data_IF_024591494253
#
_entry.id   IF_024591494253
#
_cell.length_a   1.000
_cell.length_b   1.000
_cell.length_c   1.000
_cell.angle_alpha   90.00
_cell.angle_beta   90.00
_cell.angle_gamma   90.00
#
_symmetry.space_group_name_H-M   'P 1'
#
loop_
_entity.id
_entity.type
_entity.pdbx_description
1 polymer ?
#
# COMPACT_ATOMS: atom_id res chain seq x y z
N UNK A 1 25.49 15.74 12.02
CA UNK A 1 23.87 15.17 11.80
C UNK A 1 24.06 14.18 12.19
N UNK A 2 22.74 13.29 13.18
CA UNK A 2 23.35 11.98 13.75
C UNK A 2 23.16 10.54 12.10
N UNK A 3 23.80 9.29 12.93
CA UNK A 3 23.48 8.87 11.49
C UNK A 3 22.34 8.08 11.26
N UNK A 4 21.29 8.32 12.19
CA UNK A 4 20.03 8.19 12.27
C UNK A 4 19.07 9.13 10.95
N UNK A 5 19.99 10.40 11.45
CA UNK A 5 19.44 11.47 10.15
C UNK A 5 19.48 11.76 9.34
N UNK A 6 20.45 10.72 8.45
CA UNK A 6 21.23 10.50 6.99
C UNK A 6 20.40 9.66 6.99
N UNK A 7 20.28 7.99 7.40
CA UNK A 7 19.30 7.23 7.38
C UNK A 7 17.62 7.45 6.97
N UNK A 8 16.94 8.34 7.38
CA UNK A 8 15.79 9.48 7.28
C UNK A 8 15.56 10.12 6.32
N UNK A 9 16.63 11.01 5.87
CA UNK A 9 17.01 11.41 4.55
C UNK A 9 16.81 10.62 3.31
N UNK A 10 17.57 9.04 3.37
CA UNK A 10 17.93 8.19 2.63
C UNK A 10 15.99 7.40 2.15
N UNK A 11 15.66 7.46 3.68
CA UNK A 11 14.15 6.55 3.23
C UNK A 11 13.39 7.50 2.49
N UNK A 12 13.04 9.07 3.12
CA UNK A 12 12.13 10.24 2.41
C UNK A 12 12.62 10.35 1.17
N UNK A 13 13.70 10.40 0.12
CA UNK A 13 13.77 10.52 -0.71
C UNK A 13 13.47 8.74 -1.68
N UNK A 14 13.64 7.97 -0.85
CA UNK A 14 13.31 6.78 -1.58
C UNK A 14 11.46 6.50 -2.18
N UNK A 15 11.16 7.25 -0.85
CA UNK A 15 9.55 7.48 -0.85
C UNK A 15 8.96 8.68 -1.24
N UNK A 16 9.80 9.63 -2.19
CA UNK A 16 9.07 10.83 -2.58
C UNK A 16 9.35 11.03 -3.84
N UNK A 17 8.14 11.85 -5.19
CA UNK A 17 8.04 12.07 -5.83
C UNK A 17 7.10 11.61 -6.64
N UNK A 18 7.13 10.07 -7.76
CA UNK A 18 5.98 9.40 -7.98
C UNK A 18 5.43 7.99 -7.73
N UNK A 19 6.01 7.69 -6.30
CA UNK A 19 5.21 6.65 -5.66
C UNK A 19 3.67 6.69 -5.28
N UNK A 20 3.37 5.36 -5.21
CA UNK A 20 1.86 5.06 -5.21
C UNK A 20 1.26 5.60 -3.50
N UNK A 21 2.25 5.21 -2.17
CA UNK A 21 1.81 6.09 -1.42
C UNK A 21 1.92 7.49 -0.85
N UNK A 22 3.20 8.03 -1.90
CA UNK A 22 2.96 9.45 -1.79
C UNK A 22 2.31 9.95 -3.07
N UNK A 23 2.21 9.85 -3.87
CA UNK A 23 0.76 10.38 -4.70
C UNK A 23 -0.77 10.18 -3.93
N UNK A 24 -1.03 9.00 -3.36
CA UNK A 24 -2.23 8.51 -2.15
C UNK A 24 -2.25 9.80 -1.63
N UNK A 25 -1.67 9.51 -0.24
CA UNK A 25 -1.58 10.20 1.32
C UNK A 25 -0.35 11.21 1.01
N UNK A 26 0.46 11.74 0.32
CA UNK A 26 1.71 12.75 0.66
C UNK A 26 2.91 12.35 1.23
N UNK A 27 3.45 13.18 0.83
CA UNK A 27 5.08 12.26 1.30
C UNK A 27 5.57 12.20 2.75
N UNK A 28 4.56 12.44 3.60
CA UNK A 28 4.86 12.50 5.04
C UNK A 28 4.48 11.44 5.40
N UNK A 29 3.34 10.57 4.82
CA UNK A 29 2.81 10.07 5.30
C UNK A 29 3.51 8.49 4.56
N UNK A 30 4.19 8.70 3.36
CA UNK A 30 4.93 7.64 3.14
C UNK A 30 6.05 7.58 3.53
N UNK A 31 6.95 8.67 3.73
CA UNK A 31 7.58 8.71 4.63
C UNK A 31 7.75 7.76 5.82
N UNK A 32 6.76 8.16 6.97
CA UNK A 32 6.89 7.86 8.37
C UNK A 32 6.65 6.39 8.17
N UNK A 33 5.54 5.90 6.87
CA UNK A 33 5.46 4.54 6.74
C UNK A 33 6.72 3.62 6.22
N UNK A 34 7.36 4.10 6.03
CA UNK A 34 8.76 3.54 5.29
C UNK A 34 9.74 3.77 6.21
N UNK A 35 10.05 4.83 7.59
CA UNK A 35 10.76 4.75 8.38
C UNK A 35 10.41 3.83 9.61
N UNK A 36 8.75 3.90 10.02
CA UNK A 36 8.64 2.84 10.89
C UNK A 36 8.66 1.36 10.40
N UNK A 37 8.79 1.08 9.26
CA UNK A 37 9.57 -0.25 8.60
C UNK A 37 10.79 -0.74 8.49
N UNK A 38 11.47 0.15 7.90
CA UNK A 38 12.88 0.31 7.75
C UNK A 38 13.91 0.05 8.88
N UNK A 39 13.78 1.13 9.66
CA UNK A 39 14.37 1.51 10.75
C UNK A 39 14.75 0.12 11.66
N UNK A 40 13.24 -0.70 12.64
CA UNK A 40 13.71 -1.70 13.19
C UNK A 40 14.31 -2.89 12.35
N UNK A 41 13.71 -3.13 11.07
CA UNK A 41 14.72 -3.82 10.06
C UNK A 41 16.41 -3.84 9.72
N UNK A 42 16.73 -2.39 9.93
CA UNK A 42 17.97 -2.26 9.91
C UNK A 42 18.67 -2.65 10.81
N UNK A 43 18.37 -2.15 12.26
CA UNK A 43 18.61 -2.06 13.70
C UNK A 43 18.69 -3.80 13.98
N UNK A 44 17.74 -4.18 13.92
CA UNK A 44 17.58 -6.29 13.52
C UNK A 44 19.06 -6.71 13.10
N UNK A 45 19.24 -5.80 11.54
CA UNK A 45 20.29 -6.31 10.75
C UNK A 45 21.94 -6.23 11.52
N UNK A 46 21.46 -4.70 11.90
CA UNK A 46 22.79 -4.14 12.52
C UNK A 46 23.45 -5.34 13.52
N UNK A 47 22.32 -5.47 14.53
CA UNK A 47 22.49 -6.35 15.72
C UNK A 47 23.32 -7.43 15.47
N UNK A 48 22.18 -8.39 14.20
CA UNK A 48 22.84 -9.84 14.05
C UNK A 48 23.66 -10.03 13.30
N UNK A 49 23.69 -9.31 12.20
CA UNK A 49 24.66 -9.55 11.53
C UNK A 49 26.43 -9.14 11.32
N UNK A 50 26.43 -7.90 11.22
CA UNK A 50 27.14 -7.08 11.81
C UNK A 50 28.10 -7.02 13.03
N UNK A 51 29.24 -7.41 12.63
CA UNK A 51 30.36 -7.74 13.33
C UNK A 51 31.46 -6.38 13.53
N UNK A 52 31.32 -5.86 12.52
CA UNK A 52 31.61 -4.02 12.48
C UNK A 52 30.65 -3.17 12.93
N UNK A 53 30.96 -1.83 13.34
CA UNK A 53 30.18 -0.79 13.57
C UNK A 53 29.54 -0.48 12.25
N UNK A 54 28.98 -0.73 11.57
CA UNK A 54 28.49 -0.02 10.20
C UNK A 54 27.54 0.76 10.57
N UNK A 55 27.31 1.89 10.00
CA UNK A 55 26.69 2.94 10.55
C UNK A 55 24.91 2.57 9.40
N UNK A 56 24.14 2.83 10.72
CA UNK A 56 22.54 2.28 10.33
C UNK A 56 22.47 3.03 8.89
N UNK A 57 22.75 4.13 8.56
CA UNK A 57 22.47 4.96 6.92
C UNK A 57 23.12 4.08 5.65
N UNK A 58 24.34 3.21 6.42
CA UNK A 58 24.80 2.78 5.01
C UNK A 58 24.88 1.50 4.95
N UNK A 59 23.71 0.75 5.93
CA UNK A 59 23.00 -0.45 5.93
C UNK A 59 22.08 -0.16 5.28
N UNK A 60 21.07 0.81 5.68
CA UNK A 60 19.66 1.31 4.98
C UNK A 60 20.09 1.06 3.66
N UNK A 61 20.75 2.24 3.18
CA UNK A 61 21.66 2.71 1.37
C UNK A 61 21.37 1.24 0.78
N UNK A 62 22.46 -0.01 1.67
CA UNK A 62 22.62 -1.31 0.77
C UNK A 62 21.05 -1.91 1.05
N UNK A 63 20.28 -2.04 1.71
CA UNK A 63 19.35 -2.54 2.20
C UNK A 63 18.02 -2.40 0.87
N UNK A 64 18.26 -1.52 0.61
CA UNK A 64 17.28 -0.56 -0.71
C UNK A 64 18.09 -1.18 -2.14
N UNK A 65 16.80 -1.84 -2.95
CA UNK A 65 17.11 -2.48 -4.36
C UNK A 65 17.23 -1.67 -5.05
N UNK A 66 18.51 -1.69 -5.75
CA UNK A 66 18.61 -0.12 -6.72
C UNK A 66 18.80 -1.06 -8.15
N UNK A 67 18.02 -0.55 -8.93
CA UNK A 67 18.28 -0.98 -10.50
C UNK A 67 19.54 -0.60 -10.91
N UNK A 68 19.80 -2.10 -11.80
CA UNK A 68 21.49 -2.01 -12.70
C UNK A 68 21.40 -0.58 -13.58
N UNK A 69 23.01 -0.79 -13.98
CA UNK A 69 23.16 0.24 -14.78
C UNK A 69 22.39 0.29 -16.51
N UNK A 70 21.51 -0.18 -16.51
CA UNK A 70 20.57 -0.64 -17.52
C UNK A 70 18.85 -0.20 -16.84
N UNK A 71 18.65 0.23 -15.69
CA UNK A 71 17.79 0.41 -14.81
C UNK A 71 16.74 -0.35 -15.02
N UNK A 72 17.30 -1.88 -14.87
CA UNK A 72 16.45 -2.96 -14.66
C UNK A 72 16.09 -3.32 -13.37
N UNK A 73 15.08 -3.61 -12.63
CA UNK A 73 15.30 -4.41 -11.26
C UNK A 73 15.96 -5.86 -11.14
N UNK A 74 16.34 -6.89 -9.86
CA UNK A 74 16.47 -7.67 -9.77
C UNK A 74 15.58 -8.87 -10.24
N UNK A 75 15.82 -9.97 -11.28
CA UNK A 75 14.88 -10.80 -11.81
C UNK A 75 13.39 -11.12 -10.98
N UNK A 76 12.93 -11.38 -10.94
CA UNK A 76 11.19 -11.42 -9.91
C UNK A 76 10.39 -9.88 -9.77
N UNK A 77 10.99 -9.13 -8.92
CA UNK A 77 10.51 -7.68 -8.49
C UNK A 77 10.12 -7.50 -9.75
N UNK A 78 8.68 -7.25 -9.39
CA UNK A 78 8.22 -6.01 -10.67
C UNK A 78 8.25 -4.93 -10.78
N UNK A 79 8.05 -4.55 -11.69
CA UNK A 79 8.57 -3.19 -12.42
C UNK A 79 8.30 -2.21 -11.21
N UNK A 80 8.67 -0.84 -11.41
CA UNK A 80 8.53 0.10 -10.33
C UNK A 80 8.59 -0.05 -9.30
N UNK A 81 8.44 -1.48 -8.29
CA UNK A 81 8.69 -1.64 -6.70
C UNK A 81 9.73 -1.01 -6.32
N UNK A 82 9.64 -0.59 -5.22
CA UNK A 82 10.61 0.13 -3.97
C UNK A 82 10.34 -1.26 -3.30
N UNK A 83 11.58 -1.60 -3.16
CA UNK A 83 12.04 -2.70 -2.44
C UNK A 83 13.22 -2.90 -1.35
N UNK A 84 12.54 -3.65 -0.30
CA UNK A 84 13.60 -3.65 0.78
C UNK A 84 14.05 -5.10 1.40
N UNK A 85 15.71 -5.29 1.64
CA UNK A 85 15.65 -6.80 1.68
C UNK A 85 15.19 -6.87 3.42
N UNK A 86 14.54 -8.16 2.73
CA UNK A 86 14.20 -8.87 3.98
C UNK A 86 15.05 -9.97 4.65
N UNK A 87 16.02 -9.87 5.27
CA UNK A 87 16.67 -11.29 6.41
C UNK A 87 15.28 -11.73 6.63
N UNK A 88 16.15 -13.47 6.93
CA UNK A 88 15.80 -14.81 7.36
C UNK A 88 14.54 -14.23 8.46
N UNK A 89 14.99 -13.56 9.54
CA UNK A 89 14.15 -13.28 10.96
C UNK A 89 13.95 -11.73 10.89
N UNK A 90 13.77 -11.01 9.85
CA UNK A 90 13.29 -10.31 9.72
C UNK A 90 12.27 -9.81 9.87
N UNK A 91 11.26 -11.17 10.56
CA UNK A 91 9.72 -10.83 10.90
C UNK A 91 8.72 -10.86 9.46
N UNK A 92 9.22 -10.48 8.39
CA UNK A 92 8.29 -10.16 7.27
C UNK A 92 7.64 -11.55 6.94
N UNK A 93 6.20 -11.55 6.83
CA UNK A 93 5.26 -12.70 6.69
C UNK A 93 6.28 -13.77 5.06
N UNK A 94 6.18 -15.13 5.34
CA UNK A 94 6.90 -15.96 3.94
C UNK A 94 5.71 -14.98 2.74
N UNK A 95 4.57 -14.82 2.53
CA UNK A 95 3.49 -14.61 1.55
C UNK A 95 3.70 -12.91 1.28
N UNK A 96 4.73 -12.13 1.60
CA UNK A 96 5.02 -10.67 1.43
C UNK A 96 6.84 -10.75 0.99
N UNK A 97 7.53 -11.66 1.07
CA UNK A 97 9.08 -11.70 0.51
C UNK A 97 8.42 -12.40 -0.98
N UNK A 98 9.39 -11.76 -1.78
CA UNK A 98 9.67 -12.04 -3.25
C UNK A 98 11.32 -12.37 -2.95
N UNK A 99 11.40 -13.90 -3.54
CA UNK A 99 12.92 -14.32 -3.78
C UNK A 99 13.44 -13.96 -4.96
N UNK A 100 14.45 -13.66 -5.47
CA UNK A 100 15.21 -13.06 -6.88
C UNK A 100 16.23 -14.37 -6.88
N UNK A 101 16.20 -14.93 -8.56
CA UNK A 101 16.64 -16.02 -8.66
C UNK A 101 18.92 -15.99 -9.00
N UNK A 102 18.81 -14.70 -7.76
CA UNK A 102 20.43 -14.79 -8.25
C UNK A 102 21.05 -15.38 -7.32
N UNK A 103 22.40 -15.27 -7.73
CA UNK A 103 23.55 -16.45 -7.16
C UNK A 103 23.59 -15.99 -5.41
N UNK A 104 22.71 -15.19 -5.03
CA UNK A 104 22.78 -14.69 -3.40
C UNK A 104 21.34 -15.02 -2.86
N UNK A 105 19.95 -15.42 -3.83
CA UNK A 105 18.98 -15.61 -3.70
C UNK A 105 17.83 -14.61 -2.15
N UNK A 106 19.01 -13.08 -3.27
CA UNK A 106 18.67 -12.38 -2.34
C UNK A 106 16.17 -11.41 -1.75
N UNK A 107 15.90 -11.74 -0.53
CA UNK A 107 14.79 -11.58 -0.21
C UNK A 107 14.22 -10.22 -0.19
N UNK A 108 13.19 -10.22 -0.52
CA UNK A 108 12.92 -8.37 -0.64
C UNK A 108 11.51 -8.46 0.14
N UNK A 109 11.11 -7.14 0.72
CA UNK A 109 9.85 -6.96 0.60
C UNK A 109 9.47 -5.46 -0.20
N UNK A 110 8.42 -5.59 -0.96
CA UNK A 110 8.22 -4.19 -1.34
C UNK A 110 7.19 -2.86 -0.52
N UNK A 111 7.67 -1.66 -0.56
CA UNK A 111 7.66 -0.98 0.48
C UNK A 111 6.32 0.11 0.14
N UNK A 112 6.64 -0.08 -1.45
CA UNK A 112 6.08 1.29 -2.05
C UNK A 112 6.34 0.98 -3.95
N UNK A 113 5.67 1.41 -4.51
CA UNK A 113 5.46 1.35 -6.06
C UNK A 113 5.42 2.23 -6.97
N UNK A 114 6.73 2.78 -7.93
CA UNK A 114 6.54 3.88 -8.56
C UNK A 114 5.23 3.85 -9.78
N UNK A 115 4.57 4.90 -10.11
CA UNK A 115 3.36 4.99 -10.74
C UNK A 115 3.78 5.52 -11.82
N UNK A 116 3.42 4.85 -13.18
CA UNK A 116 3.60 4.53 -14.45
C UNK A 116 2.89 6.37 -15.13
N UNK A 117 1.92 6.40 -14.60
CA UNK A 117 1.38 7.88 -14.67
C UNK A 117 0.76 8.28 -13.14
N UNK A 118 1.65 9.24 -12.93
CA UNK A 118 1.38 9.72 -11.13
C UNK A 118 0.03 10.59 -11.59
N UNK A 119 -0.69 11.00 -12.61
CA UNK A 119 -1.52 11.65 -12.68
C UNK A 119 -2.86 10.98 -12.58
N UNK A 120 -2.79 9.22 -12.44
CA UNK A 120 -4.14 8.45 -12.16
C UNK A 120 -3.92 7.40 -10.80
N UNK A 121 -3.39 8.14 -9.72
CA UNK A 121 -3.45 7.72 -8.89
C UNK A 121 -4.16 8.53 -8.10
N UNK A 122 -5.31 8.08 -7.42
CA UNK A 122 -6.25 8.58 -6.67
C UNK A 122 -5.58 8.94 -5.56
N UNK A 123 -6.00 9.98 -5.16
CA UNK A 123 -5.49 10.87 -3.40
C UNK A 123 -6.00 10.66 -2.72
N UNK A 124 -6.38 9.74 -1.75
CA UNK A 124 -7.20 9.71 -0.43
C UNK A 124 -6.39 10.63 0.75
N UNK A 125 -7.33 11.44 2.04
CA UNK A 125 -6.79 11.62 3.00
C UNK A 125 -6.38 10.24 4.49
N UNK A 126 -5.20 10.22 4.67
CA UNK A 126 -5.21 9.41 5.46
C UNK A 126 -5.86 9.43 6.80
N UNK A 127 -6.76 8.21 7.25
CA UNK A 127 -7.46 8.29 8.28
C UNK A 127 -6.37 7.91 9.25
N UNK A 128 -6.08 8.79 10.74
CA UNK A 128 -5.82 8.59 11.78
C UNK A 128 -6.82 8.29 12.89
N UNK A 129 -7.14 7.46 13.35
CA UNK A 129 -7.90 7.06 14.39
C UNK A 129 -6.81 7.70 15.52
N UNK A 130 -8.12 8.53 16.74
CA UNK A 130 -6.83 9.00 17.87
C UNK A 130 -6.51 9.82 17.33
N UNK A 131 -6.58 10.73 16.35
CA UNK A 131 -5.52 12.03 15.64
C UNK A 131 -5.83 13.38 17.05
N UNK A 132 -6.18 13.58 17.73
CA UNK A 132 -6.49 14.14 19.22
C UNK A 132 -5.71 13.85 19.74
N UNK A 133 -5.53 12.26 20.16
CA UNK A 133 -4.56 11.92 21.41
C UNK A 133 -3.16 11.05 20.61
N UNK A 134 -2.46 11.76 21.05
CA UNK A 134 -0.81 11.77 20.14
C UNK A 134 -0.35 10.21 21.15
N UNK A 135 -0.41 9.93 22.14
CA UNK A 135 -0.03 8.95 22.89
C UNK A 135 -0.75 7.74 22.41
N UNK A 136 -1.80 8.05 22.12
CA UNK A 136 -2.60 6.47 21.61
C UNK A 136 -2.31 6.74 20.53
N UNK A 137 -2.36 7.33 19.49
CA UNK A 137 -2.31 7.21 18.18
C UNK A 137 -0.95 5.98 17.64
N UNK A 138 0.05 6.84 18.41
CA UNK A 138 1.41 6.36 18.16
C UNK A 138 1.64 5.12 18.57
N UNK A 139 0.64 4.09 19.65
CA UNK A 139 0.57 3.09 20.52
C UNK A 139 -0.11 2.04 19.29
N UNK A 140 -0.92 2.81 18.80
CA UNK A 140 -1.78 1.88 17.90
C UNK A 140 -0.99 2.50 16.28
N UNK A 141 -0.07 3.10 16.27
CA UNK A 141 0.80 3.27 14.88
C UNK A 141 2.12 1.98 15.20
N UNK A 142 2.47 2.38 16.19
CA UNK A 142 3.57 0.99 16.83
C UNK A 142 3.35 -0.40 16.58
N UNK A 143 1.94 -0.59 16.46
CA UNK A 143 1.10 -2.04 16.60
C UNK A 143 0.70 -2.57 14.96
N UNK A 144 0.65 -1.17 13.86
CA UNK A 144 0.29 -1.55 12.81
C UNK A 144 0.96 -1.75 11.66
N UNK A 145 0.91 -2.87 10.89
CA UNK A 145 1.48 -3.19 9.44
C UNK A 145 1.80 -2.37 8.87
N UNK A 146 3.12 -1.54 8.71
CA UNK A 146 3.56 -0.68 8.19
C UNK A 146 3.79 -1.15 6.45
N UNK A 147 4.06 -2.51 6.31
CA UNK A 147 4.72 -2.75 4.98
C UNK A 147 2.68 -3.31 4.11
N UNK A 148 2.61 -2.80 2.91
CA UNK A 148 1.35 -2.27 1.84
C UNK A 148 1.09 -4.10 1.67
N UNK A 149 0.09 -3.96 1.32
CA UNK A 149 -0.44 -5.59 0.39
C UNK A 149 -0.55 -5.09 -0.62
N UNK A 150 -0.17 -5.48 -1.56
CA UNK A 150 -0.37 -5.57 -3.40
C UNK A 150 -0.38 -6.58 -4.16
N UNK A 151 -1.82 -6.19 -5.16
CA UNK A 151 -2.94 -7.32 -6.02
C UNK A 151 -1.80 -7.00 -7.16
N UNK A 152 -0.60 -7.77 -7.43
CA UNK A 152 -0.09 -7.97 -8.28
C UNK A 152 -0.56 -9.03 -9.15
N UNK A 153 -1.07 -9.14 -10.12
CA UNK A 153 -1.55 -10.16 -11.11
C UNK A 153 -0.21 -11.24 -11.52
N UNK A 154 -0.61 -12.63 -12.05
CA UNK A 154 -0.06 -13.47 -12.90
C UNK A 154 0.82 -13.03 -13.83
N UNK A 155 0.49 -12.10 -14.24
CA UNK A 155 0.71 -11.59 -15.68
C UNK A 155 1.96 -10.04 -15.17
N UNK A 156 2.13 -10.23 -13.67
CA UNK A 156 3.35 -9.03 -13.38
C UNK A 156 2.33 -7.11 -12.97
N UNK A 157 1.33 -7.46 -14.03
CA UNK A 157 0.68 -6.37 -14.10
C UNK A 157 0.19 -5.91 -12.21
N UNK A 158 0.08 -4.60 -12.03
CA UNK A 158 -0.38 -3.76 -10.57
C UNK A 158 -1.82 -3.77 -10.59
N UNK A 159 -2.47 -3.90 -9.49
CA UNK A 159 -3.80 -3.78 -9.42
C UNK A 159 -5.29 -4.74 -10.44
N UNK A 160 -6.28 -4.19 -10.35
CA UNK A 160 -7.63 -5.05 -10.72
C UNK A 160 -8.39 -3.97 -11.15
N UNK A 161 -9.67 -3.53 -11.67
CA UNK A 161 -10.50 -3.53 -11.73
C UNK A 161 -11.40 -3.59 -11.37
N UNK A 162 -11.78 -3.02 -10.14
CA UNK A 162 -13.02 -3.12 -8.99
C UNK A 162 -14.46 -3.30 -9.78
N UNK A 163 -14.61 -3.61 -10.82
CA UNK A 163 -15.78 -4.05 -11.74
C UNK A 163 -15.49 -5.23 -12.19
N UNK A 164 -14.34 -6.13 -11.95
CA UNK A 164 -13.99 -7.12 -12.06
C UNK A 164 -14.97 -8.39 -11.93
N UNK A 165 -15.57 -9.46 -12.61
CA UNK A 165 -16.57 -10.35 -12.66
C UNK A 165 -15.87 -11.24 -11.50
N UNK A 166 -14.41 -11.72 -11.97
CA UNK A 166 -13.75 -12.59 -11.01
C UNK A 166 -12.39 -11.74 -10.59
N UNK A 167 -11.39 -12.62 -9.78
CA UNK A 167 -10.13 -12.36 -9.32
C UNK A 167 -9.14 -13.43 -9.68
N UNK A 168 -9.82 -14.03 -10.40
CA UNK A 168 -8.63 -15.37 -10.76
C UNK A 168 -7.04 -14.64 -11.46
N UNK A 169 -7.15 -13.81 -11.62
CA UNK A 169 -5.85 -12.95 -12.61
C UNK A 169 -4.80 -12.46 -10.65
N UNK A 170 -5.27 -12.90 -9.97
CA UNK A 170 -4.68 -13.02 -8.87
C UNK A 170 -4.22 -14.04 -8.10
N UNK A 171 -2.96 -14.18 -7.50
CA UNK A 171 -2.40 -15.62 -6.85
C UNK A 171 -3.07 -15.61 -5.71
N UNK A 172 -3.93 -16.97 -5.86
CA UNK A 172 -4.63 -17.75 -4.68
C UNK A 172 -3.37 -18.15 -3.63
N UNK A 173 -2.89 -17.16 -2.73
CA UNK A 173 -1.95 -17.22 -1.75
C UNK A 173 -2.55 -16.72 -0.27
N UNK A 174 -2.12 -17.67 0.51
CA UNK A 174 -2.66 -16.93 1.63
C UNK A 174 -2.03 -15.55 2.00
N UNK A 175 -2.69 -14.18 2.59
CA UNK A 175 -1.95 -13.54 3.17
C UNK A 175 -1.40 -13.65 4.64
N UNK A 176 -0.72 -12.41 5.49
CA UNK A 176 -0.45 -12.19 6.63
C UNK A 176 -1.92 -11.65 7.43
N UNK A 177 -3.03 -11.99 7.07
CA UNK A 177 -3.94 -11.39 7.57
C UNK A 177 -4.51 -12.27 8.06
N UNK A 178 -4.54 -12.74 9.52
CA UNK A 178 -5.16 -13.37 10.53
C UNK A 178 -6.19 -13.00 11.03
N UNK A 179 -6.94 -11.73 11.11
CA UNK A 179 -8.01 -11.38 11.34
C UNK A 179 -9.44 -12.34 11.03
N UNK A 180 -10.75 -11.96 11.86
CA UNK A 180 -12.45 -12.68 10.89
C UNK A 180 -12.87 -11.78 9.82
N UNK A 181 -12.17 -10.61 10.36
CA UNK A 181 -12.77 -9.01 9.72
C UNK A 181 -11.83 -7.90 10.03
N UNK A 182 -12.11 -7.23 8.48
CA UNK A 182 -11.46 -5.84 8.79
C UNK A 182 -12.32 -4.58 8.26
N UNK A 183 -12.12 -3.55 9.22
CA UNK A 183 -12.44 -2.35 8.45
C UNK A 183 -11.87 -1.70 7.60
N UNK A 184 -12.86 -1.54 6.18
CA UNK A 184 -12.20 -0.96 5.10
C UNK A 184 -12.55 1.18 4.91
N UNK A 185 -11.94 1.19 5.37
CA UNK A 185 -11.97 2.97 5.32
C UNK A 185 -11.58 3.89 4.21
N UNK A 186 -12.40 4.65 3.33
CA UNK A 186 -12.11 5.27 2.10
C UNK A 186 -12.35 6.94 3.04
N UNK A 187 -11.17 7.78 2.32
CA UNK A 187 -11.33 9.13 2.61
C UNK A 187 -10.88 10.12 0.93
N UNK A 188 -11.73 9.45 0.24
CA UNK A 188 -11.30 10.03 -1.19
C UNK A 188 -11.71 11.49 -0.98
N UNK A 189 -10.66 11.92 -1.45
CA UNK A 189 -10.58 13.96 -1.35
C UNK A 189 -11.71 14.66 -1.50
N UNK A 190 -12.39 15.40 -0.88
CA UNK A 190 -13.83 16.33 -0.90
C UNK A 190 -14.96 15.85 -0.70
N UNK A 191 -14.53 13.82 -0.19
CA UNK A 191 -15.77 13.48 0.17
C UNK A 191 -15.63 13.29 2.07
N UNK A 192 -16.67 12.80 2.98
CA UNK A 192 -16.79 12.69 4.03
C UNK A 192 -16.31 11.04 3.88
N UNK A 193 -15.35 10.76 5.05
CA UNK A 193 -14.69 9.18 5.17
C UNK A 193 -15.93 8.19 5.53
N UNK A 194 -16.04 7.41 4.38
CA UNK A 194 -16.85 6.05 4.16
C UNK A 194 -16.52 4.65 4.83
N UNK A 195 -16.69 4.25 6.02
CA UNK A 195 -16.14 2.77 6.30
C UNK A 195 -17.12 1.87 6.15
N UNK A 196 -16.70 0.46 5.56
CA UNK A 196 -17.32 -0.60 5.50
C UNK A 196 -16.52 -1.68 6.27
N UNK A 197 -16.94 -2.35 7.54
CA UNK A 197 -16.76 -3.99 8.05
C UNK A 197 -16.94 -5.43 6.70
N UNK A 198 -15.94 -5.84 6.18
CA UNK A 198 -15.76 -7.20 5.52
C UNK A 198 -15.25 -7.96 6.38
N UNK A 199 -16.07 -9.04 6.52
CA UNK A 199 -15.93 -10.31 6.79
C UNK A 199 -14.79 -11.34 5.89
N UNK A 200 -13.64 -11.73 6.65
CA UNK A 200 -12.77 -12.93 5.87
C UNK A 200 -13.16 -13.96 5.67
N UNK A 201 -13.37 -14.58 6.80
CA UNK A 201 -14.13 -15.65 6.68
C UNK A 201 -15.32 -16.16 6.46
N UNK A 202 -15.74 -17.14 5.57
CA UNK A 202 -17.24 -17.93 5.15
C UNK A 202 -17.83 -18.70 6.12
N UNK A 203 -17.18 -19.34 6.64
CA UNK A 203 -17.56 -20.53 7.51
C UNK A 203 -16.52 -20.56 9.03
N UNK A 204 -17.59 -20.61 10.09
CA UNK A 204 -16.95 -20.44 11.36
C UNK A 204 -15.46 -21.87 11.76
N UNK A 205 -16.04 -22.80 11.31
CA UNK A 205 -15.61 -24.17 11.06
C UNK A 205 -14.36 -24.24 10.22
N UNK A 206 -14.22 -23.75 9.35
CA UNK A 206 -12.54 -23.76 8.76
C UNK A 206 -11.51 -23.32 9.50
N UNK A 207 -10.48 -23.44 10.02
CA UNK A 207 -9.82 -23.43 11.41
C UNK A 207 -9.37 -22.25 11.38
N UNK A 208 -7.86 -21.47 12.02
CA UNK A 208 -7.42 -20.15 11.77
C UNK A 208 -6.46 -20.48 10.71
N UNK A 209 -7.28 -20.17 9.50
CA UNK A 209 -6.80 -20.13 8.30
C UNK A 209 -6.67 -18.87 7.84
N UNK A 210 -5.92 -17.96 7.16
CA UNK A 210 -5.59 -16.42 7.40
C UNK A 210 -6.67 -16.58 5.64
N UNK A 211 -6.98 -14.94 5.74
CA UNK A 211 -8.05 -15.13 4.33
C UNK A 211 -7.07 -15.17 3.02
N UNK A 212 -7.23 -15.80 2.07
CA UNK A 212 -6.34 -15.84 0.57
C UNK A 212 -6.19 -14.05 -0.40
N UNK A 213 -4.94 -13.99 -0.98
CA UNK A 213 -5.16 -12.20 -1.55
C UNK A 213 -6.37 -12.36 -2.34
N UNK A 214 -6.65 -13.39 -3.64
CA UNK A 214 -7.67 -12.98 -3.74
C UNK A 214 -9.06 -12.53 -3.76
N UNK A 215 -9.21 -13.88 -2.48
CA UNK A 215 -10.22 -12.95 -1.76
C UNK A 215 -10.13 -11.97 -1.16
N UNK A 216 -9.49 -11.52 -0.34
CA UNK A 216 -9.15 -9.88 -0.08
C UNK A 216 -9.30 -9.11 -1.23
N UNK A 217 -8.76 -9.25 -1.96
CA UNK A 217 -9.22 -7.96 -3.31
C UNK A 217 -10.46 -8.05 -3.55
N UNK A 218 -11.22 -9.52 -3.33
CA UNK A 218 -12.52 -8.91 -3.98
C UNK A 218 -13.28 -8.43 -3.13
N UNK A 219 -12.95 -8.83 -1.67
CA UNK A 219 -13.89 -8.37 -0.81
C UNK A 219 -13.63 -6.45 -0.43
N UNK A 220 -12.28 -5.92 -0.62
CA UNK A 220 -12.00 -5.13 -0.75
C UNK A 220 -12.75 -4.12 -1.49
N UNK A 221 -12.65 -4.68 -2.94
CA UNK A 221 -13.49 -3.91 -4.59
C UNK A 221 -14.76 -4.27 -4.41
N UNK A 222 -15.32 -4.92 -3.75
CA UNK A 222 -16.88 -4.32 -3.12
C UNK A 222 -16.96 -3.47 -1.91
N UNK A 223 -16.06 -3.61 -0.84
CA UNK A 223 -16.40 -2.12 -0.38
C UNK A 223 -16.24 -0.98 -1.10
N UNK A 224 -15.10 -0.97 -1.86
CA UNK A 224 -14.77 0.29 -2.67
C UNK A 224 -15.90 0.91 -3.32
N UNK A 225 -16.61 -0.21 -3.99
CA UNK A 225 -17.72 -0.30 -4.86
C UNK A 225 -18.68 0.75 -4.31
N UNK A 226 -19.00 -0.07 -3.38
CA UNK A 226 -20.30 0.43 -2.13
C UNK A 226 -20.00 2.10 -1.55
N UNK A 227 -18.93 2.22 -1.17
CA UNK A 227 -18.31 3.63 -0.75
C UNK A 227 -18.58 4.45 -2.08
N UNK A 228 -18.29 4.63 -3.06
CA UNK A 228 -18.51 4.84 -4.64
C UNK A 228 -19.88 5.30 -4.58
N UNK A 229 -20.38 4.21 -4.30
CA UNK A 229 -22.42 4.61 -4.42
C UNK A 229 -22.46 5.51 -3.33
N UNK A 230 -22.08 5.60 -2.49
CA UNK A 230 -22.40 6.34 -1.06
C UNK A 230 -21.97 7.88 -1.55
N UNK A 231 -20.60 8.21 -2.33
CA UNK A 231 -20.34 9.32 -3.01
C UNK A 231 -21.05 10.13 -4.22
N UNK A 232 -21.49 9.10 -4.38
CA UNK A 232 -22.79 9.38 -5.72
C UNK A 232 -23.52 9.92 -5.53
N UNK A 233 -24.62 9.30 -4.15
CA UNK A 233 -25.71 9.72 -3.74
C UNK A 233 -25.37 11.28 -2.79
N UNK A 234 -23.72 12.10 -3.00
CA UNK A 234 -23.96 13.21 -2.20
C UNK A 234 -24.15 14.28 -3.22
N UNK A 235 -25.00 15.23 -3.03
CA UNK A 235 -25.07 16.46 -3.82
C UNK A 235 -23.82 17.06 -4.17
N UNK A 236 -23.16 17.02 -5.07
CA UNK A 236 -21.70 17.31 -6.10
C UNK A 236 -21.85 18.81 -6.12
N UNK A 237 -23.05 19.39 -6.06
CA UNK A 237 -23.37 21.38 -5.95
C UNK A 237 -22.97 22.14 -5.15
N UNK A 238 -23.23 21.09 -3.93
CA UNK A 238 -22.89 21.72 -2.68
C UNK A 238 -21.75 21.80 -2.11
N UNK A 239 -20.39 20.71 -2.49
CA UNK A 239 -19.51 20.66 -2.27
C UNK A 239 -18.32 21.84 -2.56
N UNK A 240 -17.51 22.70 -1.87
CA UNK A 240 -16.44 23.45 -2.14
C UNK A 240 -15.33 22.52 -2.87
N UNK A 241 -14.92 22.27 -4.14
CA UNK A 241 -14.37 21.26 -4.97
C UNK A 241 -12.87 21.89 -4.89
N UNK A 242 -11.97 21.57 -3.62
CA UNK A 242 -10.80 21.72 -4.04
C UNK A 242 -9.41 21.26 -5.39
N UNK A 243 -10.58 20.60 -5.80
CA UNK A 243 -9.94 19.74 -7.12
C UNK A 243 -10.74 18.96 -8.08
N UNK A 244 -11.85 19.68 -8.81
CA UNK A 244 -12.95 19.16 -9.96
C UNK A 244 -12.55 17.90 -10.44
N UNK A 245 -11.16 17.13 -10.62
CA UNK A 245 -10.57 16.24 -11.68
C UNK A 245 -11.47 14.78 -11.01
N UNK A 246 -11.24 15.07 -9.55
CA UNK A 246 -11.36 13.50 -8.27
C UNK A 246 -13.48 13.23 -8.35
N UNK A 247 -13.94 13.98 -8.80
CA UNK A 247 -15.29 14.20 -8.94
C UNK A 247 -15.72 12.68 -9.24
N UNK A 248 -16.13 11.78 -8.10
CA UNK A 248 -17.84 10.75 -8.23
C UNK A 248 -18.85 11.15 -9.47
N UNK A 249 -19.11 10.22 -9.99
CA UNK A 249 -20.55 10.14 -10.88
C UNK A 249 -20.69 9.42 -12.09
N UNK A 250 -21.90 10.18 -12.44
CA UNK A 250 -22.49 9.34 -13.49
C UNK A 250 -22.05 9.99 -14.47
N UNK A 251 -22.14 11.42 -14.63
CA UNK A 251 -21.64 12.56 -15.80
C UNK A 251 -20.64 12.47 -16.53
N UNK A 252 -20.53 12.80 -18.03
CA UNK A 252 -19.13 12.68 -18.76
C UNK A 252 -18.06 13.80 -17.61
N UNK A 253 -16.86 12.98 -17.30
CA UNK A 253 -16.03 13.56 -16.63
C UNK A 253 -15.77 13.47 -15.50
N UNK A 254 -16.70 12.40 -15.04
CA UNK A 254 -17.26 11.94 -13.51
C UNK A 254 -16.45 10.87 -12.92
N UNK A 255 -15.70 10.75 -12.44
CA UNK A 255 -15.02 9.12 -12.02
C UNK A 255 -16.30 8.41 -11.83
N UNK A 256 -16.38 6.79 -12.26
CA UNK A 256 -17.44 5.49 -11.92
C UNK A 256 -16.59 4.97 -12.01
N UNK A 257 -17.68 3.62 -11.08
CA UNK A 257 -16.89 2.58 -10.63
C UNK A 257 -15.72 1.90 -12.04
N UNK A 258 -16.48 2.27 -12.82
CA UNK A 258 -15.81 1.29 -14.18
C UNK A 258 -14.30 2.04 -14.32
N UNK A 259 -14.03 3.28 -13.75
CA UNK A 259 -12.81 3.64 -14.19
C UNK A 259 -11.63 3.31 -13.08
N UNK A 260 -12.06 2.96 -11.92
CA UNK A 260 -11.14 2.41 -11.12
C UNK A 260 -10.40 1.02 -10.69
N UNK A 261 -9.48 1.47 -10.75
CA UNK A 261 -8.62 -0.10 -10.57
C UNK A 261 -7.53 0.05 -8.92
N UNK A 262 -7.98 -1.15 -7.97
CA UNK A 262 -7.88 -1.43 -6.95
C UNK A 262 -6.02 -2.16 -6.56
N UNK A 263 -5.19 -1.29 -6.29
CA UNK A 263 -3.57 -1.78 -6.38
C UNK A 263 -3.14 -2.52 -5.47
N UNK A 264 -3.95 -2.04 -4.26
CA UNK A 264 -3.61 -3.22 -2.90
C UNK A 264 -4.14 -2.11 -1.64
N UNK A 265 -3.53 -2.57 -0.51
CA UNK A 265 -4.12 -1.94 0.17
C UNK A 265 -3.26 -1.11 1.26
N UNK A 266 -3.25 -0.51 2.28
CA UNK A 266 -2.36 -0.07 3.42
C UNK A 266 -3.35 -0.35 4.68
N UNK A 267 -2.38 -0.76 6.09
CA UNK A 267 -3.30 -0.90 7.09
C UNK A 267 -2.96 0.68 7.99
N UNK A 268 -3.92 0.91 8.37
CA UNK A 268 -4.08 2.02 9.43
C UNK A 268 -4.24 1.98 10.50
N UNK A 269 -4.73 1.26 11.12
CA UNK A 269 -4.06 0.17 12.65
C UNK A 269 -4.64 -0.94 12.29
N UNK A 270 -4.69 -1.92 13.40
CA UNK A 270 -4.94 -3.39 13.89
C UNK A 270 -6.48 -3.27 13.44
N UNK A 271 -6.60 -4.10 12.63
CA UNK A 271 -7.95 -4.36 11.67
C UNK A 271 -8.74 -3.34 11.16
N UNK A 272 -8.12 -2.14 10.40
CA UNK A 272 -8.39 -1.12 9.91
C UNK A 272 -7.68 -1.14 8.66
N UNK A 273 -8.13 -1.08 7.44
CA UNK A 273 -7.52 -0.81 5.95
C UNK A 273 -7.69 0.25 5.15
N UNK A 274 -7.04 0.88 4.58
CA UNK A 274 -7.14 1.48 3.44
C UNK A 274 -7.02 1.07 1.71
N UNK A 275 -7.77 1.07 0.60
CA UNK A 275 -7.59 0.79 -0.51
C UNK A 275 -6.39 1.47 -0.93
N UNK A 276 -5.51 1.70 -2.13
CA UNK A 276 -4.48 1.84 -2.83
C UNK A 276 -5.36 2.43 -4.42
N UNK A 277 -5.70 3.38 -4.73
CA UNK A 277 -6.54 3.44 -6.34
C UNK A 277 -5.91 4.11 -6.90
N UNK A 278 -6.29 3.72 -8.49
CA UNK A 278 -6.28 4.38 -9.48
C UNK A 278 -7.27 4.41 -10.68
N UNK A 279 -7.03 5.20 -11.38
CA UNK A 279 -7.53 5.34 -12.83
C UNK A 279 -7.25 4.48 -13.89
N UNK A 280 -7.96 3.71 -14.23
CA UNK A 280 -7.76 3.00 -15.85
C UNK A 280 -6.74 4.23 -16.91
N UNK A 281 -6.09 3.68 -17.46
CA UNK A 281 -4.98 4.14 -18.55
C UNK A 281 -6.15 5.17 -19.03
N UNK A 282 -7.03 4.49 -19.76
CA UNK A 282 -8.03 5.36 -20.90
C UNK A 282 -8.86 6.70 -20.28
N UNK A 283 -9.18 6.93 -18.99
CA UNK A 283 -9.84 7.63 -18.34
C UNK A 283 -9.75 9.04 -18.59
N UNK A 284 -10.36 9.96 -18.98
CA UNK A 284 -10.29 10.74 -19.76
C UNK A 284 -10.88 12.15 -18.79
N UNK A 285 -9.55 13.33 -18.24
CA UNK A 285 -10.04 14.39 -17.47
C UNK A 285 -11.05 15.41 -18.45
N UNK A 286 -12.57 15.81 -17.89
CA UNK A 286 -12.48 17.29 -18.63
C UNK A 286 -12.32 18.03 -17.47
N UNK A 287 -11.82 19.36 -18.39
CA UNK A 287 -11.58 20.42 -17.77
C UNK A 287 -12.81 21.34 -17.47
#
# INVERSE_FOLDING_TARGET
MSTQGHAFMVIACEHTGNTILNLTFGAQVAGDRAIRLVMPLAEHAMAKYTKQRTPIHELVIRSYCRPDISGNLPQGLPPGAIAFLAHEDSGIHPSDIIETANAARSRWCILDVRAQDPTRIIPATMLFPYALQPTRLNSELDRTDMLPLWFWQHSRSLGIPITASNFDCIPDRPTRIEASSLKVALHWINYEPVEKQIQLRTKPNQGKGSVSLQRLAFLIAGAVRNAMSTCEMQDPDRINWVNKRWRIGVRPGYISVRDVILLGIVFVTPGRVMPLLQLRPEFVFTY
#
